data_IF_332897295004
#
_entry.id   IF_332897295004
#
_cell.length_a   1.000
_cell.length_b   1.000
_cell.length_c   1.000
_cell.angle_alpha   90.00
_cell.angle_beta   90.00
_cell.angle_gamma   90.00
#
_symmetry.space_group_name_H-M   'P 1'
#
loop_
_entity.id
_entity.type
_entity.pdbx_description
1 polymer ?
#
# COMPACT_ATOMS: atom_id res chain seq x y z
N UNK A 1 -38.86 -27.70 -15.43
CA UNK A 1 -37.34 -27.18 -16.62
C UNK A 1 -36.70 -26.30 -15.18
N UNK A 2 -35.52 -27.28 -14.56
CA UNK A 2 -35.28 -26.72 -13.04
C UNK A 2 -33.55 -26.23 -14.52
N UNK A 3 -33.21 -24.91 -14.45
CA UNK A 3 -31.73 -24.25 -14.82
C UNK A 3 -31.24 -24.97 -14.00
N UNK A 4 -30.00 -25.18 -14.68
CA UNK A 4 -29.13 -25.22 -14.04
C UNK A 4 -27.92 -24.32 -13.30
N UNK A 5 -28.57 -24.06 -12.21
CA UNK A 5 -27.61 -22.92 -11.34
C UNK A 5 -26.17 -23.44 -11.48
N UNK A 6 -25.74 -22.94 -12.59
CA UNK A 6 -23.87 -22.97 -12.03
C UNK A 6 -23.67 -22.46 -11.19
N UNK A 7 -23.71 -23.64 -9.81
CA UNK A 7 -22.87 -23.28 -8.78
C UNK A 7 -21.23 -23.21 -8.87
N UNK A 8 -20.90 -22.26 -9.19
CA UNK A 8 -19.61 -21.51 -9.27
C UNK A 8 -19.02 -21.66 -7.63
N UNK A 9 -17.94 -22.26 -7.32
CA UNK A 9 -17.67 -22.33 -6.45
C UNK A 9 -16.67 -21.19 -6.13
N UNK A 10 -17.26 -20.87 -4.42
CA UNK A 10 -16.76 -19.91 -3.92
C UNK A 10 -15.04 -18.55 -4.26
N UNK A 11 -14.31 -20.09 -4.30
CA UNK A 11 -12.89 -19.67 -4.89
C UNK A 11 -13.17 -19.14 -6.21
N UNK A 12 -13.50 -19.72 -6.76
CA UNK A 12 -13.12 -19.05 -8.52
C UNK A 12 -14.06 -18.26 -8.65
N UNK A 13 -15.00 -17.93 -7.70
CA UNK A 13 -15.88 -16.24 -7.93
C UNK A 13 -15.15 -15.24 -7.55
N UNK A 14 -14.41 -15.39 -6.29
CA UNK A 14 -13.75 -15.09 -5.23
C UNK A 14 -12.24 -14.59 -6.76
N UNK A 15 -11.46 -15.49 -7.39
CA UNK A 15 -10.71 -15.28 -8.09
C UNK A 15 -11.46 -14.50 -9.59
N UNK A 16 -12.43 -14.55 -10.05
CA UNK A 16 -13.40 -13.53 -11.04
C UNK A 16 -13.03 -12.33 -10.54
N UNK A 17 -13.51 -11.90 -9.22
CA UNK A 17 -14.03 -10.30 -8.97
C UNK A 17 -12.90 -9.86 -8.47
N UNK A 18 -11.56 -10.74 -7.90
CA UNK A 18 -10.14 -10.00 -8.21
C UNK A 18 -9.33 -9.96 -9.47
N UNK A 19 -9.96 -10.28 -10.06
CA UNK A 19 -9.45 -10.23 -11.83
C UNK A 19 -10.16 -9.35 -12.77
N UNK A 20 -11.61 -9.19 -12.40
CA UNK A 20 -12.41 -7.73 -12.55
C UNK A 20 -11.76 -6.51 -11.90
N UNK A 21 -11.55 -6.66 -10.67
CA UNK A 21 -10.96 -5.51 -9.57
C UNK A 21 -9.29 -5.21 -10.11
N UNK A 22 -8.75 -5.99 -10.92
CA UNK A 22 -7.21 -5.30 -11.42
C UNK A 22 -7.42 -4.35 -12.39
N UNK A 23 -8.64 -5.25 -13.30
CA UNK A 23 -8.57 -4.53 -14.49
C UNK A 23 -9.60 -2.94 -14.37
N UNK A 24 -10.26 -3.11 -13.49
CA UNK A 24 -11.06 -1.78 -13.03
C UNK A 24 -9.83 -0.84 -12.12
N UNK A 25 -9.62 -1.17 -11.56
CA UNK A 25 -8.15 -1.00 -10.89
C UNK A 25 -6.85 -0.17 -11.75
N UNK A 26 -6.70 -0.85 -12.90
CA UNK A 26 -5.96 -0.27 -13.78
C UNK A 26 -6.39 0.94 -14.73
N UNK A 27 -8.04 1.02 -14.41
CA UNK A 27 -8.52 2.61 -15.38
C UNK A 27 -8.93 3.45 -14.33
N UNK A 28 -8.73 3.10 -12.83
CA UNK A 28 -9.08 3.82 -12.23
C UNK A 28 -7.55 4.63 -11.62
N UNK A 29 -6.58 4.02 -11.69
CA UNK A 29 -5.34 4.56 -11.13
C UNK A 29 -4.58 5.61 -12.23
N UNK A 30 -5.05 4.70 -13.77
CA UNK A 30 -4.31 5.83 -14.95
C UNK A 30 -5.36 7.11 -14.41
N UNK A 31 -6.67 6.94 -14.25
CA UNK A 31 -7.53 7.88 -14.57
C UNK A 31 -6.82 8.90 -13.40
N UNK A 32 -6.64 8.85 -12.22
CA UNK A 32 -6.37 9.36 -10.85
C UNK A 32 -4.65 9.93 -11.61
N UNK A 33 -3.82 8.93 -11.76
CA UNK A 33 -2.72 9.18 -12.39
C UNK A 33 -2.60 10.94 -12.64
N UNK A 34 -3.53 10.62 -14.27
CA UNK A 34 -3.76 12.11 -15.37
C UNK A 34 -4.33 12.72 -14.77
N UNK A 35 -5.16 12.61 -13.87
CA UNK A 35 -6.41 13.96 -12.99
C UNK A 35 -5.91 14.66 -12.56
N UNK A 36 -4.81 14.50 -11.34
CA UNK A 36 -4.24 15.07 -10.37
C UNK A 36 -3.49 16.19 -10.31
N UNK A 37 -2.92 16.30 -11.63
CA UNK A 37 -2.49 17.81 -12.03
C UNK A 37 -1.13 18.07 -11.25
N UNK A 38 -0.32 17.32 -10.45
CA UNK A 38 0.55 17.15 -9.59
C UNK A 38 1.68 16.06 -9.78
N UNK A 39 2.42 16.34 -9.17
CA UNK A 39 3.87 15.23 -9.66
C UNK A 39 4.91 14.77 -8.25
N UNK A 40 5.24 13.67 -8.03
CA UNK A 40 6.35 13.68 -7.00
C UNK A 40 5.43 12.98 -6.19
N UNK A 41 5.38 13.04 -4.85
CA UNK A 41 4.68 13.03 -3.92
C UNK A 41 3.19 12.81 -3.47
N UNK A 42 2.86 14.23 -3.88
CA UNK A 42 1.51 14.02 -4.02
C UNK A 42 0.81 13.09 -4.66
N UNK A 43 1.08 12.99 -6.23
CA UNK A 43 0.92 12.11 -6.74
C UNK A 43 0.35 10.58 -6.38
N UNK A 44 1.63 10.11 -5.43
CA UNK A 44 2.04 8.97 -4.62
C UNK A 44 0.65 9.12 -3.59
N UNK A 45 0.43 10.23 -2.97
CA UNK A 45 -0.45 10.14 -2.23
C UNK A 45 -1.82 10.05 -2.59
N UNK A 46 -2.74 10.45 -4.30
CA UNK A 46 -3.51 10.03 -4.63
C UNK A 46 -3.82 8.95 -5.11
N UNK A 47 -2.50 8.14 -5.69
CA UNK A 47 -3.04 6.89 -6.01
C UNK A 47 -3.10 5.92 -5.10
N UNK A 48 -2.18 6.42 -3.38
CA UNK A 48 -2.65 5.39 -2.51
C UNK A 48 -4.25 4.97 -1.76
N UNK A 49 -4.76 6.33 -2.57
CA UNK A 49 -6.33 6.60 -2.07
C UNK A 49 -7.10 5.16 -2.10
N UNK A 50 -6.89 4.65 -2.97
CA UNK A 50 -7.67 3.14 -3.20
C UNK A 50 -7.52 2.05 -2.08
N UNK A 51 -6.15 1.83 -1.89
CA UNK A 51 -5.65 0.92 -0.57
C UNK A 51 -5.91 1.58 0.78
N UNK A 52 -5.89 2.72 0.82
CA UNK A 52 -6.34 3.61 2.35
C UNK A 52 -7.44 3.48 2.37
N UNK A 53 -8.68 3.67 1.17
CA UNK A 53 -10.41 3.24 1.41
C UNK A 53 -10.46 1.79 1.51
N UNK A 54 -9.58 0.78 0.99
CA UNK A 54 -9.85 -0.31 1.67
C UNK A 54 -9.48 -0.59 3.33
N UNK A 55 -8.43 0.05 3.64
CA UNK A 55 -8.29 -0.13 5.13
C UNK A 55 -9.12 0.27 5.76
N UNK A 56 -9.88 1.63 5.84
CA UNK A 56 -10.84 2.44 6.33
C UNK A 56 -12.07 1.60 6.04
N UNK A 57 -12.25 1.07 5.13
CA UNK A 57 -13.61 -0.09 5.34
C UNK A 57 -13.65 -1.15 5.82
N UNK A 58 -12.43 -1.88 5.85
CA UNK A 58 -12.45 -2.98 6.49
C UNK A 58 -12.14 -2.53 8.64
N UNK A 59 -11.69 -1.84 8.76
CA UNK A 59 -11.74 -0.69 10.09
C UNK A 59 -13.34 -0.75 10.32
N UNK A 60 -14.08 -0.41 9.51
CA UNK A 60 -15.79 0.13 9.95
C UNK A 60 -16.31 -1.34 9.87
N UNK A 61 -15.70 -2.49 9.81
CA UNK A 61 -16.48 -3.39 9.30
C UNK A 61 -15.92 -4.40 10.79
N UNK A 62 -14.65 -3.96 11.48
CA UNK A 62 -14.35 -4.56 12.69
C UNK A 62 -12.76 -5.41 12.54
N UNK A 63 -12.07 -4.99 11.32
CA UNK A 63 -11.47 -5.65 10.77
C UNK A 63 -10.30 -5.42 10.96
N UNK A 64 -9.57 -4.21 11.63
CA UNK A 64 -8.90 -3.21 11.57
C UNK A 64 -7.31 -3.92 11.03
N UNK A 65 -7.10 -4.94 11.77
CA UNK A 65 -6.03 -5.66 11.45
C UNK A 65 -5.07 -6.24 9.99
N UNK A 66 -6.82 -6.76 9.31
CA UNK A 66 -6.69 -6.59 8.05
C UNK A 66 -6.15 -5.25 7.34
N UNK A 67 -7.19 -4.23 7.44
CA UNK A 67 -6.94 -3.05 6.98
C UNK A 67 -5.03 -2.62 7.05
N UNK A 68 -4.79 -2.72 8.43
CA UNK A 68 -3.07 -2.02 8.33
C UNK A 68 -2.38 -3.45 7.65
N UNK A 69 -2.64 -4.56 7.39
CA UNK A 69 -1.91 -5.59 6.83
C UNK A 69 -1.91 -5.28 5.42
N UNK A 70 -3.22 -5.20 4.75
CA UNK A 70 -3.29 -4.00 3.43
C UNK A 70 -2.13 -2.80 3.51
N UNK A 71 -2.27 -2.50 4.20
CA UNK A 71 -1.66 -0.62 4.29
C UNK A 71 0.13 -1.27 4.19
N UNK A 72 0.87 -2.24 5.05
CA UNK A 72 1.56 -2.14 4.93
C UNK A 72 2.15 -3.18 3.86
N UNK A 73 1.66 -4.21 3.20
CA UNK A 73 2.11 -5.02 2.19
C UNK A 73 1.91 -3.70 1.01
N UNK A 74 1.02 -2.95 0.46
CA UNK A 74 0.92 -2.51 -0.15
C UNK A 74 2.18 -1.22 -0.28
N UNK A 75 2.57 -0.93 1.07
CA UNK A 75 4.14 -0.31 0.98
C UNK A 75 5.29 -1.12 0.69
N UNK A 76 5.27 -2.54 1.24
CA UNK A 76 6.63 -3.58 0.46
C UNK A 76 6.49 -3.63 -0.90
N UNK A 77 5.66 -3.76 -1.83
CA UNK A 77 5.20 -3.79 -3.10
C UNK A 77 6.02 -2.82 -3.79
N UNK A 78 5.22 -1.61 -3.10
CA UNK A 78 5.54 -0.23 -4.06
C UNK A 78 7.38 -0.17 -3.63
N UNK A 79 7.39 -0.41 -2.29
CA UNK A 79 8.85 -0.12 -2.43
C UNK A 79 9.93 -1.36 -3.19
N UNK A 80 9.31 -2.49 -3.07
CA UNK A 80 9.98 -3.73 -3.71
C UNK A 80 9.92 -3.52 -5.59
N UNK A 81 8.85 -4.07 -5.84
CA UNK A 81 7.91 -4.13 -7.24
C UNK A 81 8.14 -2.55 -8.14
N UNK A 82 7.95 -1.50 -7.34
CA UNK A 82 8.23 -0.13 -7.49
C UNK A 82 9.03 0.63 -8.23
N UNK A 83 9.90 0.42 -7.30
CA UNK A 83 11.35 0.88 -7.39
C UNK A 83 12.05 -0.09 -8.55
N UNK A 84 11.68 -1.45 -8.03
CA UNK A 84 13.01 -2.31 -8.68
C UNK A 84 12.13 -2.38 -11.03
N UNK A 85 10.71 -1.76 -11.37
CA UNK A 85 10.37 -2.25 -12.23
C UNK A 85 10.74 -0.66 -13.03
N UNK A 86 10.45 0.27 -11.94
CA UNK A 86 10.70 1.72 -12.40
C UNK A 86 12.65 2.17 -12.66
N UNK A 87 13.59 0.84 -12.02
CA UNK A 87 14.54 0.78 -12.19
C UNK A 87 15.48 -0.09 -13.65
N UNK A 88 14.44 -0.92 -13.66
CA UNK A 88 15.17 -1.76 -15.11
C UNK A 88 14.52 -0.70 -16.21
N UNK A 89 13.31 0.02 -16.10
CA UNK A 89 13.17 0.54 -17.84
C UNK A 89 14.30 2.21 -18.00
N UNK A 90 15.13 2.39 -16.89
CA UNK A 90 15.73 3.48 -16.66
C UNK A 90 16.87 3.93 -17.08
N UNK A 91 17.54 4.16 -17.73
CA UNK A 91 19.06 4.63 -17.71
C UNK A 91 19.58 5.38 -16.36
N UNK A 92 20.62 5.13 -15.74
CA UNK A 92 20.59 5.40 -14.27
C UNK A 92 20.86 7.20 -14.08
N UNK A 93 20.13 7.40 -13.30
CA UNK A 93 19.25 8.82 -12.96
C UNK A 93 20.71 9.98 -13.18
N UNK A 94 20.95 10.82 -13.76
CA UNK A 94 21.19 12.25 -13.18
C UNK A 94 21.27 13.18 -12.35
N UNK A 95 19.90 12.87 -11.94
CA UNK A 95 19.69 13.59 -10.65
C UNK A 95 19.26 12.73 -9.37
N UNK A 96 19.54 13.83 -8.25
CA UNK A 96 19.30 13.02 -6.85
C UNK A 96 18.01 12.88 -6.40
N UNK A 97 17.66 11.26 -6.93
CA UNK A 97 16.31 11.08 -6.03
C UNK A 97 16.52 10.95 -4.58
N UNK A 98 17.74 11.23 -4.17
CA UNK A 98 18.31 10.70 -2.52
C UNK A 98 17.55 11.36 -1.70
N UNK A 99 16.85 12.75 -1.50
CA UNK A 99 16.41 13.48 -0.49
C UNK A 99 14.85 12.87 0.02
N UNK A 100 14.10 12.54 -0.93
CA UNK A 100 12.52 11.58 -0.70
C UNK A 100 12.54 10.45 -0.02
N UNK A 101 13.64 9.75 -0.23
CA UNK A 101 14.05 8.02 0.30
C UNK A 101 14.46 8.11 1.60
N UNK A 102 15.51 9.18 2.15
CA UNK A 102 15.99 9.28 3.43
C UNK A 102 14.56 9.70 4.53
N UNK A 103 13.48 10.47 3.94
CA UNK A 103 12.52 10.62 4.95
C UNK A 103 11.57 9.30 5.36
N UNK A 104 11.86 8.26 4.63
CA UNK A 104 11.38 6.87 5.12
C UNK A 104 11.28 6.22 5.75
N UNK A 105 12.88 6.52 5.93
CA UNK A 105 13.53 5.64 7.28
C UNK A 105 13.45 5.54 8.49
N UNK A 106 12.62 7.24 9.12
CA UNK A 106 12.67 7.28 10.26
C UNK A 106 10.87 7.07 10.56
N UNK A 107 10.02 6.93 9.46
CA UNK A 107 8.88 6.35 9.31
C UNK A 107 8.59 4.93 9.42
N UNK A 108 9.74 3.92 8.79
CA UNK A 108 9.38 2.51 9.03
C UNK A 108 10.31 2.24 10.01
N UNK A 109 10.85 2.55 10.65
CA UNK A 109 11.70 2.72 11.93
C UNK A 109 10.47 2.69 13.07
N UNK A 110 9.68 3.45 12.90
CA UNK A 110 8.36 3.91 14.05
C UNK A 110 7.81 3.12 13.72
N UNK A 111 7.14 2.42 12.56
CA UNK A 111 6.54 1.21 12.64
C UNK A 111 6.63 0.10 13.19
N UNK A 112 7.75 -0.23 12.58
CA UNK A 112 9.01 -1.70 13.35
C UNK A 112 9.08 -1.50 14.78
N UNK A 113 9.09 -0.15 15.33
CA UNK A 113 8.84 -0.38 17.52
C UNK A 113 7.73 -0.22 17.69
N UNK A 114 7.10 0.39 17.17
CA UNK A 114 5.72 0.39 17.69
C UNK A 114 4.74 -0.89 17.26
N UNK A 115 5.13 -1.68 16.52
CA UNK A 115 4.97 -3.69 16.46
C UNK A 115 5.29 -4.06 17.09
N UNK A 116 6.27 -4.16 18.09
CA UNK A 116 6.62 -4.88 19.26
C UNK A 116 5.87 -5.50 20.60
N UNK A 117 5.35 -4.49 20.53
CA UNK A 117 3.96 -4.40 21.42
C UNK A 117 2.51 -5.57 21.24
N UNK A 118 2.34 -5.67 19.56
CA UNK A 118 1.00 -6.62 19.10
C UNK A 118 0.09 -5.68 19.19
N UNK A 119 0.35 -4.98 19.92
CA UNK A 119 -0.92 -3.79 20.25
C UNK A 119 -1.34 -2.22 19.93
N UNK A 120 -1.56 -2.00 19.18
CA UNK A 120 -1.67 -0.68 18.58
C UNK A 120 -3.22 -0.10 19.41
N UNK A 121 -2.22 1.44 19.46
CA UNK A 121 -2.84 2.17 20.79
C UNK A 121 -3.08 3.34 19.90
N UNK A 122 -3.49 4.93 20.48
CA UNK A 122 -4.00 5.59 20.46
C UNK A 122 -2.67 6.89 20.38
N UNK A 123 -1.74 6.37 21.37
CA UNK A 123 -0.67 6.39 21.67
C UNK A 123 0.32 6.50 19.92
N UNK A 124 0.53 4.90 19.78
CA UNK A 124 1.17 4.74 18.92
C UNK A 124 0.31 5.44 17.43
N UNK A 125 -0.95 5.87 17.17
CA UNK A 125 -1.24 6.54 16.25
C UNK A 125 -1.00 8.04 16.31
N UNK A 126 -0.82 8.43 17.50
CA UNK A 126 -0.21 10.00 17.35
C UNK A 126 1.19 9.89 17.08
N UNK A 127 2.31 8.94 17.69
CA UNK A 127 3.87 8.93 17.01
C UNK A 127 4.05 8.72 15.98
N UNK A 128 3.04 7.36 15.03
CA UNK A 128 3.00 7.99 13.38
C UNK A 128 2.52 9.07 12.91
N UNK A 129 1.86 9.71 13.67
CA UNK A 129 1.00 11.14 12.48
C UNK A 129 2.21 11.81 12.75
N UNK A 130 2.54 11.79 13.79
CA UNK A 130 4.21 13.46 14.12
C UNK A 130 4.92 12.67 13.02
N UNK A 131 5.13 11.46 13.08
CA UNK A 131 6.84 10.46 12.15
C UNK A 131 6.40 10.91 10.61
N UNK A 132 5.12 10.73 10.15
CA UNK A 132 4.13 10.87 9.30
C UNK A 132 4.45 12.59 8.37
N UNK A 133 3.62 13.54 9.49
CA UNK A 133 4.06 14.79 8.99
C UNK A 133 5.38 15.60 8.99
N UNK A 134 5.99 14.90 9.28
CA UNK A 134 7.47 15.18 9.56
C UNK A 134 8.47 14.58 8.28
N UNK A 135 7.56 13.40 7.74
CA UNK A 135 8.28 13.03 6.71
C UNK A 135 7.79 13.74 5.35
N UNK A 136 6.15 14.14 5.26
CA UNK A 136 5.71 15.10 4.66
C UNK A 136 6.83 16.42 4.55
N UNK A 137 7.00 16.64 5.09
CA UNK A 137 7.83 18.20 5.15
C UNK A 137 8.80 17.95 4.55
N UNK A 138 9.59 16.66 4.97
CA UNK A 138 11.26 16.62 4.60
C UNK A 138 11.09 15.96 2.94
N UNK A 139 9.97 15.22 2.63
CA UNK A 139 10.02 15.07 1.08
C UNK A 139 9.64 15.88 0.19
N UNK A 140 9.09 17.21 0.51
CA UNK A 140 8.66 18.21 -0.35
C UNK A 140 7.13 17.56 -1.17
N UNK A 141 6.09 18.24 -0.41
CA UNK A 141 4.86 17.83 -1.06
C UNK A 141 4.70 17.68 -1.97
N UNK A 142 4.46 19.07 -2.90
CA UNK A 142 4.39 19.19 -3.88
C UNK A 142 4.83 20.13 -4.52
N UNK A 143 5.34 20.03 -6.00
CA UNK A 143 5.22 21.37 -7.30
C UNK A 143 4.11 21.20 -8.06
N UNK A 144 2.70 22.40 -7.76
CA UNK A 144 1.70 22.20 -8.90
C UNK A 144 2.71 22.49 -9.43
N UNK A 145 1.81 20.99 -10.79
CA UNK A 145 2.40 22.08 -12.43
C UNK A 145 1.58 22.54 -12.90
N UNK A 146 1.84 23.51 -13.84
CA UNK A 146 0.90 24.39 -14.65
C UNK A 146 0.20 23.12 -15.35
N UNK A 147 0.05 21.97 -15.39
CA UNK A 147 -1.32 21.20 -16.00
C UNK A 147 -2.65 21.47 -15.12
N UNK A 148 -3.52 22.11 -15.60
CA UNK A 148 -4.78 21.93 -15.18
C UNK A 148 -4.89 20.96 -14.40
N UNK A 149 -6.06 21.01 -13.49
CA UNK A 149 -6.65 19.58 -12.82
C UNK A 149 -7.60 19.03 -13.24
N UNK A 150 -7.70 18.00 -14.05
CA UNK A 150 -8.54 17.10 -14.83
C UNK A 150 -10.01 16.79 -14.13
N UNK A 151 -11.30 17.19 -13.38
CA UNK A 151 -11.63 17.37 -12.22
C UNK A 151 -12.27 15.95 -12.85
N UNK A 152 -12.95 15.81 -14.25
CA UNK A 152 -13.46 15.00 -14.85
C UNK A 152 -13.00 13.77 -14.39
N UNK A 153 -11.40 13.73 -14.86
CA UNK A 153 -10.83 12.26 -14.70
C UNK A 153 -10.37 11.74 -13.31
N UNK A 154 -10.58 12.52 -11.94
CA UNK A 154 -10.30 12.14 -10.66
C UNK A 154 -11.49 12.10 -10.32
N UNK A 155 -12.94 12.53 -11.37
CA UNK A 155 -14.11 11.91 -10.44
C UNK A 155 -14.61 10.53 -11.10
N UNK A 156 -13.89 10.46 -12.47
CA UNK A 156 -13.71 8.83 -12.96
C UNK A 156 -12.87 8.21 -12.47
N UNK A 157 -11.84 8.36 -11.95
CA UNK A 157 -10.98 7.63 -11.30
C UNK A 157 -11.20 7.46 -9.60
N UNK A 158 -11.79 8.08 -9.10
CA UNK A 158 -12.75 7.77 -7.60
C UNK A 158 -13.91 6.64 -7.86
N UNK A 159 -14.24 6.90 -8.84
CA UNK A 159 -15.46 6.26 -9.28
C UNK A 159 -15.13 4.52 -9.25
N UNK A 160 -14.55 4.85 -10.79
CA UNK A 160 -13.71 3.40 -10.87
C UNK A 160 -13.10 2.62 -9.78
N UNK A 161 -12.30 3.64 -8.52
CA UNK A 161 -11.59 2.92 -6.98
C UNK A 161 -12.78 2.41 -6.49
N UNK A 162 -13.93 3.00 -6.55
CA UNK A 162 -14.69 2.64 -5.41
C UNK A 162 -15.45 2.05 -6.14
N UNK A 163 -16.01 1.22 -7.71
CA UNK A 163 -16.06 -0.13 -8.24
C UNK A 163 -14.78 -1.08 -7.94
N UNK A 164 -13.61 -0.95 -8.35
CA UNK A 164 -12.98 -1.35 -7.74
C UNK A 164 -12.32 -2.50 -6.54
N UNK A 165 -12.89 -1.56 -5.45
CA UNK A 165 -12.79 -2.21 -4.14
C UNK A 165 -14.27 -2.77 -3.58
N UNK A 166 -15.28 -2.21 -4.17
CA UNK A 166 -16.39 -3.05 -4.13
C UNK A 166 -16.23 -4.30 -4.83
N UNK A 167 -15.57 -4.92 -5.55
CA UNK A 167 -15.00 -6.54 -6.14
C UNK A 167 -14.13 -6.72 -5.26
N UNK A 168 -13.75 -6.04 -4.41
CA UNK A 168 -12.37 -6.89 -4.00
C UNK A 168 -12.87 -7.07 -2.79
N UNK A 169 -14.03 -6.40 -1.77
CA UNK A 169 -14.46 -6.64 -0.53
C UNK A 169 -15.49 -7.88 -0.93
N UNK A 170 -16.17 -7.93 -1.92
CA UNK A 170 -17.07 -9.48 -2.42
C UNK A 170 -15.85 -10.32 -2.59
N UNK A 171 -15.10 -10.21 -2.66
CA UNK A 171 -13.82 -11.07 -3.14
C UNK A 171 -13.31 -11.55 -1.60
N UNK A 172 -13.14 -10.99 -0.89
CA UNK A 172 -12.28 -10.94 0.41
C UNK A 172 -13.74 -11.79 1.23
N UNK A 173 -14.86 -11.29 1.08
CA UNK A 173 -15.94 -12.01 2.00
C UNK A 173 -16.41 -13.51 1.42
N UNK A 174 -15.97 -13.84 0.43
CA UNK A 174 -16.12 -15.14 -0.37
C UNK A 174 -14.83 -16.17 0.18
N UNK A 175 -13.92 -15.15 0.23
CA UNK A 175 -12.34 -16.14 0.69
C UNK A 175 -12.90 -16.20 2.29
N UNK A 176 -13.40 -15.61 3.25
CA UNK A 176 -13.39 -15.72 4.04
C UNK A 176 -14.20 -16.67 4.85
N UNK A 177 -15.54 -17.12 4.06
CA UNK A 177 -16.58 -18.30 4.13
C UNK A 177 -15.73 -19.44 4.21
N UNK A 178 -14.58 -19.61 3.30
CA UNK A 178 -14.44 -20.81 3.00
C UNK A 178 -13.25 -21.09 3.94
N UNK A 179 -12.36 -20.12 4.38
CA UNK A 179 -11.10 -20.43 5.51
C UNK A 179 -10.99 -19.84 6.26
N UNK A 180 -11.57 -20.10 7.49
CA UNK A 180 -11.24 -19.65 9.13
C UNK A 180 -10.58 -18.41 9.13
N UNK A 181 -10.73 -17.39 10.14
CA UNK A 181 -9.91 -16.11 9.95
C UNK A 181 -8.63 -16.20 10.02
N UNK A 182 -8.04 -16.96 10.29
CA UNK A 182 -6.16 -17.23 10.08
C UNK A 182 -5.90 -16.66 8.59
N UNK A 183 -6.45 -17.27 7.70
CA UNK A 183 -5.61 -17.67 6.61
C UNK A 183 -6.61 -16.38 5.56
N UNK A 184 -7.52 -15.39 5.83
CA UNK A 184 -8.01 -14.35 5.35
C UNK A 184 -6.58 -13.33 5.39
N UNK A 185 -5.45 -12.71 6.10
CA UNK A 185 -4.66 -11.91 5.89
C UNK A 185 -3.29 -11.92 5.17
N UNK A 186 -2.87 -13.45 5.36
CA UNK A 186 -1.54 -13.80 4.05
C UNK A 186 -2.60 -13.48 2.41
N UNK A 187 -4.15 -14.18 2.29
CA UNK A 187 -5.06 -13.60 1.06
C UNK A 187 -4.72 -12.46 0.88
N UNK A 188 -5.11 -11.60 1.62
CA UNK A 188 -5.27 -10.01 1.55
C UNK A 188 -3.80 -9.60 1.03
N UNK A 189 -2.99 -9.79 1.53
CA UNK A 189 -1.46 -9.43 0.87
C UNK A 189 -1.20 -9.90 -0.30
N UNK A 190 -1.13 -11.54 -0.66
CA UNK A 190 -1.22 -12.08 -2.18
C UNK A 190 -1.97 -11.68 -3.08
N UNK A 191 -3.10 -10.89 -3.01
CA UNK A 191 -4.28 -11.36 -3.99
C UNK A 191 -4.63 -9.72 -3.84
N UNK A 192 -5.40 -9.75 -2.63
CA UNK A 192 -5.94 -7.84 -2.58
C UNK A 192 -4.76 -6.89 -3.15
N UNK A 193 -3.67 -6.40 -2.34
CA UNK A 193 -2.69 -5.53 -2.50
C UNK A 193 -2.66 -5.51 -3.82
N UNK A 194 -1.94 -6.72 -4.66
CA UNK A 194 -1.23 -6.50 -6.27
C UNK A 194 -2.69 -6.05 -6.73
N UNK A 195 -3.92 -6.49 -6.67
CA UNK A 195 -5.02 -7.16 -7.26
C UNK A 195 -5.50 -5.40 -7.51
N UNK A 196 -5.52 -4.48 -6.19
CA UNK A 196 -5.02 -2.85 -6.51
C UNK A 196 -4.26 -2.15 -6.98
N UNK A 197 -2.88 -2.38 -7.06
CA UNK A 197 -1.53 -2.02 -7.12
C UNK A 197 -0.90 -2.56 -8.61
N UNK A 198 -0.84 -3.49 -9.24
CA UNK A 198 -0.54 -4.00 -10.31
C UNK A 198 -0.53 -2.96 -11.17
N UNK A 199 -0.93 -2.59 -11.50
CA UNK A 199 -1.09 -1.21 -12.64
C UNK A 199 -0.33 -0.03 -12.73
N UNK A 200 -0.25 0.43 -11.25
CA UNK A 200 0.96 1.05 -10.55
C UNK A 200 2.25 0.91 -11.08
N UNK A 201 2.47 -0.17 -11.16
CA UNK A 201 4.36 -0.82 -11.72
C UNK A 201 4.15 -0.13 -12.92
N UNK A 202 2.90 -0.38 -13.67
CA UNK A 202 3.28 0.52 -15.26
C UNK A 202 3.47 1.50 -15.30
N UNK A 203 2.62 2.62 -14.26
CA UNK A 203 2.46 3.67 -14.43
C UNK A 203 3.71 4.76 -13.82
N UNK A 204 4.61 3.61 -12.84
CA UNK A 204 5.86 4.01 -12.28
C UNK A 204 6.69 3.94 -13.37
N UNK A 205 6.51 2.37 -14.30
CA UNK A 205 8.04 2.30 -15.56
C UNK A 205 7.95 3.28 -16.45
N UNK A 206 6.69 3.83 -16.51
CA UNK A 206 6.12 4.95 -18.02
C UNK A 206 6.70 6.45 -17.22
N UNK A 207 5.95 6.37 -16.02
CA UNK A 207 6.99 7.46 -15.55
C UNK A 207 8.91 8.00 -15.06
N UNK A 208 9.18 6.51 -15.09
CA UNK A 208 10.63 6.83 -15.10
C UNK A 208 10.81 7.05 -16.37
N UNK A 209 10.83 6.22 -17.46
CA UNK A 209 11.18 6.68 -18.52
C UNK A 209 10.80 7.62 -19.08
N UNK A 210 9.62 8.56 -18.66
CA UNK A 210 9.55 10.05 -19.32
C UNK A 210 9.87 11.15 -18.85
N UNK A 211 9.61 10.57 -17.57
CA UNK A 211 10.24 12.14 -16.07
C UNK A 211 11.56 11.54 -15.58
N UNK A 212 12.13 10.49 -15.60
CA UNK A 212 13.39 10.22 -14.92
C UNK A 212 12.26 9.51 -13.48
N UNK A 213 13.88 8.63 -13.39
CA UNK A 213 13.78 7.96 -11.97
C UNK A 213 13.35 8.63 -10.48
N UNK A 214 13.75 9.97 -10.67
CA UNK A 214 13.70 10.86 -9.50
C UNK A 214 12.22 11.18 -9.38
N UNK A 215 11.32 11.01 -10.50
CA UNK A 215 9.98 11.30 -10.55
C UNK A 215 8.96 10.05 -9.94
N UNK A 216 9.77 8.96 -10.19
CA UNK A 216 9.15 7.52 -9.67
C UNK A 216 9.11 7.60 -8.37
N UNK A 217 10.61 7.70 -7.96
CA UNK A 217 10.99 7.39 -6.81
C UNK A 217 10.39 8.51 -5.67
N UNK A 218 10.18 9.47 -6.03
CA UNK A 218 9.05 10.98 -5.23
C UNK A 218 7.85 9.96 -5.00
N UNK A 219 7.38 9.77 -6.02
CA UNK A 219 6.04 9.00 -5.46
C UNK A 219 5.70 8.22 -5.26
N UNK A 220 6.69 7.30 -5.11
CA UNK A 220 6.70 5.78 -4.39
C UNK A 220 7.00 6.28 -2.45
N UNK A 221 7.60 7.22 -2.54
CA UNK A 221 8.13 8.17 -1.33
C UNK A 221 6.00 8.40 -0.89
N UNK A 222 5.79 9.05 -1.88
CA UNK A 222 4.60 9.97 -1.32
C UNK A 222 3.33 8.89 -1.00
N UNK A 223 3.33 7.82 -1.60
CA UNK A 223 2.43 6.08 -1.57
C UNK A 223 2.73 5.66 -0.13
N UNK A 224 4.08 5.57 -0.23
CA UNK A 224 4.89 4.96 1.43
C UNK A 224 4.44 5.67 2.65
N UNK A 225 4.32 7.36 2.50
CA UNK A 225 4.01 7.88 3.03
C UNK A 225 2.70 8.50 3.77
N UNK A 226 1.85 8.47 3.17
CA UNK A 226 0.64 8.13 3.03
C UNK A 226 -0.37 7.02 3.29
N UNK A 227 0.43 5.53 3.19
CA UNK A 227 0.12 4.38 3.87
C UNK A 227 0.97 4.17 5.27
N UNK A 228 1.78 4.80 5.85
CA UNK A 228 2.17 4.42 7.16
C UNK A 228 1.94 5.50 7.69
N UNK A 229 1.84 6.65 7.68
CA UNK A 229 2.45 7.96 8.51
C UNK A 229 0.66 8.82 8.04
N UNK A 230 -0.22 8.52 7.57
CA UNK A 230 -1.29 9.32 7.42
C UNK A 230 -2.71 8.17 7.36
N UNK A 231 -2.75 7.28 6.64
CA UNK A 231 -3.87 5.86 6.67
C UNK A 231 -3.95 5.52 7.81
N UNK A 232 -2.90 4.55 8.00
CA UNK A 232 -2.68 3.67 9.56
C UNK A 232 -2.56 4.26 10.94
N UNK A 233 -2.33 5.59 11.14
CA UNK A 233 -2.93 6.56 12.23
C UNK A 233 -4.37 6.63 12.17
N UNK A 234 -4.88 6.84 11.15
CA UNK A 234 -6.13 7.47 11.28
C UNK A 234 -6.73 5.96 10.96
N UNK A 235 -6.35 4.85 10.31
CA UNK A 235 -7.53 3.35 10.66
C UNK A 235 -7.31 2.77 12.21
N UNK A 236 -6.21 3.21 13.35
CA UNK A 236 -6.05 2.90 14.48
C UNK A 236 -7.13 3.69 15.12
N UNK A 237 -6.89 5.06 14.47
CA UNK A 237 -8.24 6.06 15.30
C UNK A 237 -9.39 6.00 15.18
N UNK A 238 -9.88 5.16 13.84
CA UNK A 238 -11.52 4.92 13.51
C UNK A 238 -11.58 3.72 14.31
N UNK A 239 -10.76 2.71 14.14
CA UNK A 239 -10.88 1.25 15.44
C UNK A 239 -11.15 1.82 16.62
N UNK A 240 -10.36 3.05 17.62
CA UNK A 240 -10.75 3.02 18.83
C UNK A 240 -12.19 4.00 18.91
N UNK A 241 -12.43 4.69 17.86
CA UNK A 241 -13.85 5.24 17.69
C UNK A 241 -14.70 3.88 17.76
N UNK A 242 -14.96 3.55 17.02
CA UNK A 242 -15.85 2.13 16.73
C UNK A 242 -15.74 1.43 17.94
N UNK A 243 -14.83 0.98 18.77
CA UNK A 243 -14.94 0.27 19.74
C UNK A 243 -15.51 1.21 20.80
N UNK A 244 -15.28 2.20 21.03
CA UNK A 244 -16.01 2.98 22.38
C UNK A 244 -17.37 3.43 21.89
N UNK A 245 -17.58 3.69 20.55
CA UNK A 245 -19.38 3.67 20.63
C UNK A 245 -19.71 2.46 21.13
N UNK A 246 -19.46 1.48 20.52
CA UNK A 246 -20.13 -0.09 21.04
C UNK A 246 -19.73 -0.04 22.73
N UNK A 247 -19.80 0.78 23.49
CA UNK A 247 -19.67 1.00 24.93
C UNK A 247 -18.92 -0.15 25.42
N UNK A 248 -17.98 -0.11 24.88
CA UNK A 248 -16.71 -0.91 25.69
C UNK A 248 -15.71 0.76 26.48
N UNK A 249 -15.96 0.70 28.15
CA UNK A 249 -15.63 1.52 29.21
C UNK A 249 -13.96 2.12 28.72
N UNK A 250 -13.03 0.74 28.14
CA UNK A 250 -11.82 1.20 27.41
C UNK A 250 -11.80 0.73 26.15
N UNK A 251 -11.51 1.63 25.14
CA UNK A 251 -11.41 1.00 23.83
C UNK A 251 -10.48 -0.25 24.09
N UNK A 252 -11.04 -1.22 23.28
CA UNK A 252 -9.49 -2.28 23.21
C UNK A 252 -8.48 -1.89 22.35
N UNK A 253 -7.38 -1.74 22.41
CA UNK A 253 -5.83 -1.94 21.59
C UNK A 253 -6.53 -2.48 20.07
N UNK A 254 -5.75 -2.15 18.92
CA UNK A 254 -5.94 -3.11 17.85
C UNK A 254 -4.96 -4.56 18.10
N UNK A 255 -5.72 -5.17 18.05
CA UNK A 255 -4.59 -6.83 18.19
C UNK A 255 -4.14 -6.85 16.60
N UNK A 256 -3.11 -7.24 17.04
CA UNK A 256 -2.63 -7.65 15.59
C UNK A 256 -1.67 -9.20 15.78
N UNK A 257 -2.05 -9.72 14.48
CA UNK A 257 -1.26 -11.36 14.49
C UNK A 257 0.49 -10.17 14.42
N UNK A 258 1.22 -11.14 15.92
CA UNK A 258 2.59 -11.28 15.59
C UNK A 258 3.20 -11.42 14.91
N UNK A 259 3.43 -12.79 14.31
CA UNK A 259 3.77 -13.37 13.24
C UNK A 259 3.52 -12.33 12.02
N UNK A 260 3.02 -12.25 11.66
CA UNK A 260 2.14 -11.01 10.26
C UNK A 260 3.07 -9.80 10.52
N UNK A 261 2.49 -9.27 11.28
CA UNK A 261 3.17 -7.96 11.86
C UNK A 261 4.39 -7.95 11.82
N UNK A 262 5.19 -8.98 12.50
CA UNK A 262 6.43 -9.12 12.41
C UNK A 262 7.58 -9.17 11.37
N UNK A 263 6.88 -10.26 9.80
CA UNK A 263 7.42 -10.12 8.71
C UNK A 263 7.39 -8.65 8.19
N UNK A 264 5.85 -8.17 7.84
CA UNK A 264 5.96 -6.94 7.37
C UNK A 264 6.99 -5.54 7.66
N UNK A 265 7.24 -5.59 9.13
CA UNK A 265 7.99 -4.43 9.82
C UNK A 265 9.09 -4.63 9.65
N UNK A 266 9.82 -6.20 9.59
CA UNK A 266 11.20 -6.13 9.47
C UNK A 266 10.93 -6.03 8.11
N UNK A 267 10.70 -6.34 6.88
CA UNK A 267 10.70 -6.30 5.71
C UNK A 267 11.02 -4.15 5.29
N UNK A 268 9.80 -4.22 5.63
CA UNK A 268 10.13 -2.66 5.69
C UNK A 268 11.08 -1.84 6.35
N UNK A 269 11.67 -2.20 7.12
CA UNK A 269 12.95 -1.61 7.80
C UNK A 269 14.14 -2.34 7.06
N UNK A 270 14.34 -3.51 6.84
CA UNK A 270 15.46 -3.74 5.72
C UNK A 270 15.36 -3.05 4.07
N UNK A 271 14.24 -3.32 3.52
CA UNK A 271 14.08 -2.27 2.34
C UNK A 271 14.21 -0.77 2.87
N UNK A 272 13.98 -0.30 3.74
CA UNK A 272 14.83 1.21 4.05
C UNK A 272 15.82 1.87 4.06
N UNK A 273 16.84 0.26 4.90
CA UNK A 273 18.02 0.81 5.05
C UNK A 273 18.74 0.24 3.93
N UNK A 274 18.29 -0.89 3.01
CA UNK A 274 18.67 -1.34 1.62
C UNK A 274 18.75 -0.13 0.68
N UNK A 275 17.99 0.46 0.65
CA UNK A 275 17.76 2.03 -0.11
C UNK A 275 18.34 3.15 0.49
N UNK A 276 18.96 3.15 1.83
CA UNK A 276 19.88 4.21 2.11
C UNK A 276 21.10 4.74 1.68
N UNK A 277 21.54 3.71 0.84
CA UNK A 277 23.22 3.78 -0.30
C UNK A 277 22.49 4.78 -1.12
N UNK A 278 21.22 4.02 -1.63
CA UNK A 278 20.58 4.89 -3.15
C UNK A 278 20.25 6.18 -2.67
N UNK A 279 19.46 6.02 -1.56
CA UNK A 279 18.68 7.50 -1.55
C UNK A 279 20.20 8.52 -0.68
N UNK A 280 21.49 8.38 -0.81
CA UNK A 280 22.81 9.02 -0.31
C UNK A 280 23.40 9.18 -1.58
N UNK A 281 23.09 8.75 -2.86
CA UNK A 281 23.87 8.84 -4.10
C UNK A 281 24.88 8.05 -4.18
N UNK A 282 25.08 7.08 -3.15
CA UNK A 282 26.66 6.55 -2.84
C UNK A 282 26.42 5.07 -3.93
N UNK A 283 25.23 4.79 -4.48
CA UNK A 283 24.66 3.70 -5.20
C UNK A 283 23.90 3.73 -6.45
N UNK A 284 24.05 3.60 -7.44
CA UNK A 284 23.36 3.40 -8.56
C UNK A 284 22.26 2.19 -8.61
N UNK A 285 21.04 2.62 -8.72
CA UNK A 285 20.14 1.13 -9.07
C UNK A 285 20.46 0.63 -10.51
N UNK A 286 21.15 -0.27 -10.32
CA UNK A 286 21.19 -0.76 -11.93
C UNK A 286 20.37 -1.91 -11.98
N UNK A 287 20.36 -2.67 -13.11
CA UNK A 287 19.62 -4.13 -13.62
C UNK A 287 19.25 -5.12 -12.10
N UNK A 288 20.90 -5.30 -11.71
CA UNK A 288 20.51 -6.81 -10.61
C UNK A 288 20.12 -6.41 -9.61
N UNK A 289 20.09 -5.05 -8.91
CA UNK A 289 19.74 -4.67 -7.72
C UNK A 289 18.48 -4.37 -7.94
N UNK A 290 18.01 -4.42 -9.16
CA UNK A 290 15.94 -4.06 -9.57
C UNK A 290 15.65 -5.49 -9.68
N UNK A 291 16.36 -6.09 -9.72
CA UNK A 291 15.96 -7.46 -9.92
C UNK A 291 16.11 -8.55 -8.51
N UNK A 292 17.07 -7.75 -8.04
CA UNK A 292 17.01 -8.37 -6.38
C UNK A 292 16.08 -8.12 -5.12
N UNK A 293 15.34 -6.55 -5.86
CA UNK A 293 14.36 -6.16 -5.65
C UNK A 293 12.66 -7.07 -5.65
N UNK A 294 13.13 -7.19 -7.23
CA UNK A 294 11.65 -7.60 -7.41
C UNK A 294 12.06 -9.34 -6.73
N UNK A 295 13.42 -9.95 -6.90
CA UNK A 295 13.18 -11.36 -5.79
C UNK A 295 12.93 -10.96 -4.96
N UNK A 296 13.15 -9.87 -3.69
CA UNK A 296 13.20 -9.77 -2.06
C UNK A 296 11.81 -9.65 -1.86
N UNK A 297 10.67 -9.56 -3.17
CA UNK A 297 9.00 -9.67 -3.09
C UNK A 297 8.59 -10.50 -2.43
N UNK A 298 8.96 -11.43 -3.42
CA UNK A 298 8.93 -13.06 -3.79
C UNK A 298 9.05 -13.61 -2.08
N UNK A 299 10.29 -13.22 -2.15
CA UNK A 299 10.79 -13.81 -0.28
C UNK A 299 9.78 -13.34 0.51
N UNK A 300 9.28 -11.93 0.80
CA UNK A 300 8.26 -11.50 1.69
C UNK A 300 7.04 -12.17 1.37
N UNK A 301 6.22 -12.54 -0.08
CA UNK A 301 5.00 -13.15 -0.40
C UNK A 301 5.21 -14.48 0.65
N UNK A 302 6.17 -15.06 0.14
CA UNK A 302 6.51 -16.25 0.66
C UNK A 302 6.52 -16.44 2.31
N UNK A 303 7.33 -15.33 2.95
CA UNK A 303 7.57 -15.18 4.21
C UNK A 303 6.26 -14.81 4.85
N UNK A 304 4.81 -13.85 4.41
CA UNK A 304 4.01 -13.63 4.80
C UNK A 304 2.71 -14.64 4.87
N UNK A 305 2.96 -15.81 3.49
CA UNK A 305 2.06 -16.66 3.62
C UNK A 305 2.09 -17.89 4.84
N UNK A 306 3.87 -18.10 5.29
CA UNK A 306 3.91 -19.27 5.91
C UNK A 306 3.64 -18.66 7.55
N UNK A 307 3.64 -17.43 7.73
CA UNK A 307 3.41 -16.62 9.02
C UNK A 307 1.66 -16.44 9.49
N UNK A 308 0.90 -16.62 8.07
CA UNK A 308 -0.49 -16.57 8.15
C UNK A 308 -0.96 -17.82 8.46
N UNK A 309 0.02 -18.80 8.28
CA UNK A 309 -0.61 -20.61 8.46
C UNK A 309 -0.81 -21.13 9.51
N UNK A 310 0.86 -20.55 10.86
CA UNK A 310 0.98 -20.80 12.04
C UNK A 310 0.43 -19.97 13.17
#
# INVERSE_FOLDING_TARGET
MAQPVLSTDPFTQALLLLFASTLVSYGALHALWRGCGVTGAARGAVVALPVTAFAIWQTSLGHASIGIAALTAASVLVLTLGIGVASLNHSPPHEPASSTLRGLLPLTACVFLIGFSGALTLRHALALGIVGAMTVITIGWARPTSSLVRPIALLLGAALAMLALHFVIRATGLLSIGSGSMVVTPMVVLLVTPALLLSLLGLLAGDAKSSGAGSAMSTIAGFVTTCLGIAMPLVIVVAHAINKADGANASPPVQMSLATWRVDAVFLVILSVLLLPVASNRFKLGRVEALLLIGLYLLYASAATRAGVG
#
